data_IF_829136918385
#
_entry.id   IF_829136918385
#
_cell.length_a   1.000
_cell.length_b   1.000
_cell.length_c   1.000
_cell.angle_alpha   90.00
_cell.angle_beta   90.00
_cell.angle_gamma   90.00
#
_symmetry.space_group_name_H-M   'P 1'
#
loop_
_entity.id
_entity.type
_entity.pdbx_description
1 polymer ?
#
# COMPACT_ATOMS: atom_id res chain seq x y z
N UNK A 1 13.92 -10.86 8.00
CA UNK A 1 12.54 -11.34 7.87
C UNK A 1 12.45 -11.06 9.81
N UNK A 2 11.26 -10.02 10.18
CA UNK A 2 10.45 -9.72 10.85
C UNK A 2 9.90 -10.78 11.58
N UNK A 3 10.12 -11.40 12.87
CA UNK A 3 9.24 -12.13 13.52
C UNK A 3 7.63 -12.02 13.39
N UNK A 4 7.16 -13.34 13.45
CA UNK A 4 5.62 -13.23 13.49
C UNK A 4 5.19 -12.81 14.68
N UNK A 5 6.03 -12.37 16.16
CA UNK A 5 6.14 -12.13 17.62
C UNK A 5 5.88 -10.31 17.27
N UNK A 6 7.12 -10.19 16.34
CA UNK A 6 7.07 -8.65 15.88
C UNK A 6 5.87 -7.49 15.32
N UNK A 7 5.77 -8.72 14.52
CA UNK A 7 4.31 -7.96 13.90
C UNK A 7 2.68 -8.11 14.55
N UNK A 8 3.04 -9.35 15.48
CA UNK A 8 1.99 -9.61 16.94
C UNK A 8 2.10 -8.16 17.95
N UNK A 9 3.16 -7.84 18.16
CA UNK A 9 3.56 -7.06 19.11
C UNK A 9 3.13 -5.25 18.62
N UNK A 10 3.26 -4.92 17.06
CA UNK A 10 3.04 -3.64 16.37
C UNK A 10 1.79 -3.85 16.42
N UNK A 11 0.83 -4.85 16.24
CA UNK A 11 -0.35 -4.77 15.94
C UNK A 11 -0.98 -4.59 17.76
N UNK A 12 -0.59 -4.74 18.61
CA UNK A 12 -0.96 -4.49 20.01
C UNK A 12 -0.72 -3.31 20.41
N UNK A 13 0.05 -2.69 20.10
CA UNK A 13 0.67 -1.36 20.10
C UNK A 13 0.01 -0.17 19.51
N UNK A 14 -0.40 -0.60 18.13
CA UNK A 14 -0.91 -0.02 17.25
C UNK A 14 -2.58 0.02 17.65
N UNK A 15 -3.17 -0.81 18.01
CA UNK A 15 -4.49 -1.00 18.81
C UNK A 15 -4.78 -0.30 20.13
N UNK A 16 -3.68 -0.57 21.28
CA UNK A 16 -3.88 0.14 22.62
C UNK A 16 -3.78 1.92 21.75
N UNK A 17 -2.78 2.75 21.15
CA UNK A 17 -3.62 3.96 20.40
C UNK A 17 -4.19 4.26 19.79
N UNK A 18 -4.75 3.88 19.19
CA UNK A 18 -6.38 3.87 18.49
C UNK A 18 -7.29 3.75 19.41
N UNK A 19 -7.68 3.12 20.20
CA UNK A 19 -8.24 2.77 21.42
C UNK A 19 -8.69 4.32 22.12
N UNK A 20 -7.65 4.89 22.04
CA UNK A 20 -7.79 6.66 22.68
C UNK A 20 -8.48 7.23 21.86
N UNK A 21 -8.78 6.93 20.69
CA UNK A 21 -9.55 8.03 19.39
C UNK A 21 -11.06 7.46 19.07
N UNK A 22 -11.92 8.81 19.01
CA UNK A 22 -13.52 8.24 18.28
C UNK A 22 -13.02 7.07 17.30
N UNK A 23 -13.99 6.10 17.14
CA UNK A 23 -13.96 5.69 15.71
C UNK A 23 -14.45 6.56 14.69
N UNK A 24 -15.72 7.75 14.68
CA UNK A 24 -15.56 8.36 13.90
C UNK A 24 -14.78 9.60 13.49
N UNK A 25 -13.71 10.02 14.05
CA UNK A 25 -12.62 10.52 14.30
C UNK A 25 -11.72 10.03 13.39
N UNK A 26 -11.52 8.72 13.74
CA UNK A 26 -10.91 7.61 12.90
C UNK A 26 -11.22 7.68 10.97
N UNK A 27 -12.25 7.05 11.38
CA UNK A 27 -12.83 7.24 9.77
C UNK A 27 -12.51 8.60 9.31
N UNK A 28 -13.06 9.70 9.78
CA UNK A 28 -12.73 10.96 8.97
C UNK A 28 -11.37 11.00 8.68
N UNK A 29 -10.38 10.83 9.47
CA UNK A 29 -9.34 11.76 8.97
C UNK A 29 -8.52 10.27 8.41
N UNK A 30 -8.75 9.17 8.12
CA UNK A 30 -8.28 8.16 7.36
C UNK A 30 -9.12 7.96 5.81
N UNK A 31 -10.45 8.35 5.72
CA UNK A 31 -10.81 8.48 4.65
C UNK A 31 -11.70 6.58 4.43
N UNK A 32 -11.44 5.84 5.60
CA UNK A 32 -12.15 4.37 5.92
C UNK A 32 -13.49 4.78 5.92
N UNK A 33 -14.50 3.92 5.22
CA UNK A 33 -16.05 3.57 5.34
C UNK A 33 -16.34 3.74 7.15
N UNK A 34 -16.86 4.42 7.31
CA UNK A 34 -18.14 3.82 8.63
C UNK A 34 -19.30 2.79 8.19
N UNK A 35 -19.37 2.08 8.69
CA UNK A 35 -20.89 1.21 8.03
C UNK A 35 -21.47 1.05 9.12
N UNK A 36 -21.59 1.09 10.62
CA UNK A 36 -22.30 1.12 11.07
C UNK A 36 -21.50 2.43 12.65
N UNK A 37 -21.71 1.59 13.79
CA UNK A 37 -21.30 2.50 15.08
C UNK A 37 -20.13 1.94 15.79
N UNK A 38 -19.89 0.86 15.03
CA UNK A 38 -18.57 0.25 15.86
C UNK A 38 -17.86 -0.48 14.63
N UNK A 39 -17.70 -0.55 13.40
CA UNK A 39 -17.38 -1.05 11.84
C UNK A 39 -16.96 -0.09 11.15
N UNK A 40 -15.60 -0.34 10.56
CA UNK A 40 -15.27 0.15 9.44
C UNK A 40 -14.86 -0.42 8.63
N UNK A 41 -14.91 -0.12 7.40
CA UNK A 41 -14.08 -0.87 5.82
C UNK A 41 -13.26 -0.15 5.03
N UNK A 42 -12.49 -0.57 4.95
CA UNK A 42 -11.37 -0.10 4.05
C UNK A 42 -11.26 -1.40 2.84
N UNK A 43 -11.05 -0.65 1.50
CA UNK A 43 -11.09 -1.57 0.64
C UNK A 43 -9.48 -1.78 0.18
N UNK A 44 -8.43 -2.56 0.20
CA UNK A 44 -7.01 -2.46 0.18
C UNK A 44 -6.28 -3.88 -0.97
N UNK A 45 -6.08 -3.45 -2.03
CA UNK A 45 -5.74 -3.63 -2.75
C UNK A 45 -7.17 -4.48 -3.78
N UNK A 46 -7.18 -5.90 -3.86
CA UNK A 46 -8.24 -6.61 -4.32
C UNK A 46 -9.06 -7.12 -3.30
N UNK A 47 -8.76 -6.82 -2.38
CA UNK A 47 -10.04 -7.00 -1.05
C UNK A 47 -10.07 -5.88 -0.26
N UNK A 48 -11.65 -6.16 0.61
CA UNK A 48 -12.13 -5.50 1.52
C UNK A 48 -12.31 -5.95 2.28
N UNK A 49 -11.31 -5.34 3.88
CA UNK A 49 -12.02 -5.28 5.18
C UNK A 49 -13.13 -5.00 6.06
N UNK A 50 -13.73 -5.49 6.90
CA UNK A 50 -14.18 -4.67 8.26
C UNK A 50 -13.48 -5.16 9.20
N UNK A 51 -13.38 -4.01 10.10
CA UNK A 51 -12.43 -3.97 11.32
C UNK A 51 -13.31 -2.84 12.12
N UNK A 52 -13.92 -4.22 13.28
CA UNK A 52 -14.55 -3.71 14.93
C UNK A 52 -13.95 -3.26 15.37
N UNK A 53 -14.67 -2.29 15.92
CA UNK A 53 -14.26 -1.58 17.45
C UNK A 53 -15.18 -1.98 18.81
N UNK A 54 -14.36 -2.14 19.77
CA UNK A 54 -13.02 -1.99 20.13
C UNK A 54 -12.31 -2.99 20.08
N UNK A 55 -10.89 -3.05 19.96
CA UNK A 55 -9.89 -3.76 19.75
C UNK A 55 -9.42 -3.68 17.60
N UNK A 56 -10.22 -3.10 17.02
CA UNK A 56 -10.15 -3.37 15.87
C UNK A 56 -9.49 -4.80 15.35
N UNK A 57 -10.64 -5.77 15.41
CA UNK A 57 -10.48 -6.97 14.69
C UNK A 57 -10.42 -6.86 13.08
N UNK A 58 -9.82 -7.71 12.61
CA UNK A 58 -10.15 -7.79 11.26
C UNK A 58 -10.71 -9.11 10.86
N UNK A 59 -11.78 -8.88 9.86
CA UNK A 59 -12.87 -9.66 9.00
C UNK A 59 -12.35 -9.43 7.58
N UNK A 60 -12.47 -10.68 6.61
CA UNK A 60 -12.45 -10.46 5.43
C UNK A 60 -13.78 -10.47 4.65
N UNK A 61 -14.52 -9.19 4.12
CA UNK A 61 -15.74 -9.54 3.42
C UNK A 61 -15.85 -10.84 2.31
N UNK A 62 -14.49 -11.03 2.31
CA UNK A 62 -15.12 -12.38 0.77
C UNK A 62 -15.79 -13.73 1.43
N UNK A 63 -16.59 -14.57 0.36
CA UNK A 63 -17.20 -15.61 1.02
C UNK A 63 -16.40 -16.41 2.19
N UNK A 64 -15.03 -16.90 1.31
CA UNK A 64 -13.99 -17.81 2.00
C UNK A 64 -12.97 -17.65 3.06
N UNK A 65 -13.70 -16.67 3.52
CA UNK A 65 -12.81 -16.17 5.34
C UNK A 65 -11.50 -16.07 5.80
N UNK A 66 -10.90 -15.89 4.58
CA UNK A 66 -9.66 -15.90 4.55
C UNK A 66 -9.23 -15.20 6.15
N UNK A 67 -8.12 -16.15 6.91
CA UNK A 67 -7.53 -15.01 7.91
C UNK A 67 -6.51 -13.74 6.97
N UNK A 68 -6.93 -12.10 7.56
CA UNK A 68 -6.43 -11.30 7.15
C UNK A 68 -5.10 -11.30 7.60
N UNK A 69 -3.81 -11.18 6.21
CA UNK A 69 -2.29 -11.38 6.94
C UNK A 69 -2.01 -10.22 8.30
N UNK A 70 -1.30 -10.66 9.15
CA UNK A 70 -0.87 -9.68 10.30
C UNK A 70 -0.28 -8.73 9.68
N UNK A 71 0.62 -8.59 8.64
CA UNK A 71 1.44 -7.38 7.76
C UNK A 71 0.09 -6.59 7.55
N UNK A 72 -0.72 -6.81 6.86
CA UNK A 72 -1.68 -5.90 6.23
C UNK A 72 -2.55 -5.35 7.34
N UNK A 73 -2.89 -6.16 8.39
CA UNK A 73 -3.47 -5.68 9.06
C UNK A 73 -3.05 -4.39 10.11
N UNK A 74 -1.22 -4.62 10.15
CA UNK A 74 -0.51 -3.61 10.75
C UNK A 74 -0.29 -2.31 10.13
N UNK A 75 -0.39 -2.63 9.04
CA UNK A 75 -0.04 -1.35 7.83
C UNK A 75 -1.41 -0.85 7.54
N UNK A 76 -2.25 -1.08 8.03
CA UNK A 76 -3.74 -0.40 7.72
C UNK A 76 -3.89 0.09 9.30
N UNK A 77 -3.08 -0.24 10.63
CA UNK A 77 -3.48 0.15 11.70
C UNK A 77 -2.40 1.60 12.18
N UNK A 78 -1.30 1.60 11.51
CA UNK A 78 -0.26 2.28 11.14
C UNK A 78 -0.84 3.39 10.52
N UNK A 79 -1.50 3.44 9.17
CA UNK A 79 -1.92 4.39 8.63
C UNK A 79 -3.48 4.89 8.93
N UNK A 80 -4.10 4.29 9.74
CA UNK A 80 -4.98 4.86 10.40
C UNK A 80 -4.73 6.05 11.87
N UNK A 81 -3.29 5.34 12.41
CA UNK A 81 -2.20 6.49 13.48
C UNK A 81 -2.23 7.83 12.70
N UNK A 82 -1.49 7.60 11.43
CA UNK A 82 -0.98 8.19 10.74
C UNK A 82 -1.93 9.41 10.21
N UNK A 83 -2.58 8.90 9.74
CA UNK A 83 -3.64 9.91 9.19
C UNK A 83 -4.26 10.91 10.45
N UNK A 84 -4.30 12.20 9.54
CA UNK A 84 -5.10 13.40 10.08
C UNK A 84 -5.89 14.23 9.18
N UNK A 85 -6.34 15.63 9.48
CA UNK A 85 -7.09 15.92 8.35
C UNK A 85 -6.91 16.28 7.47
N UNK A 86 -5.32 16.43 6.77
CA UNK A 86 -4.92 16.74 5.82
C UNK A 86 -4.96 15.71 4.58
N UNK A 87 -5.08 16.64 3.04
CA UNK A 87 -5.25 15.67 1.54
C UNK A 87 -4.15 15.74 0.95
N UNK A 88 -3.87 14.80 -0.39
CA UNK A 88 -2.43 14.60 -0.63
C UNK A 88 -2.91 15.90 -1.28
N UNK A 89 -1.55 16.29 -1.44
CA UNK A 89 -0.67 17.37 -2.81
C UNK A 89 -0.30 17.74 -3.59
N UNK A 90 -0.31 16.42 -4.27
CA UNK A 90 -0.47 16.28 -5.69
C UNK A 90 1.32 16.22 -6.33
N UNK A 91 2.06 16.36 -5.24
CA UNK A 91 3.46 16.51 -5.21
C UNK A 91 4.32 15.10 -5.24
N UNK A 92 4.64 14.69 -6.35
CA UNK A 92 5.09 13.15 -6.42
C UNK A 92 6.78 13.44 -6.21
N UNK A 93 7.15 12.63 -5.20
CA UNK A 93 8.63 12.35 -4.58
C UNK A 93 8.66 10.86 -4.91
N UNK A 94 10.16 10.47 -5.08
CA UNK A 94 10.83 9.14 -5.20
C UNK A 94 11.04 8.91 -3.15
N UNK A 95 10.94 7.78 -3.38
CA UNK A 95 10.83 7.17 -2.31
C UNK A 95 12.40 7.30 -1.02
N UNK A 96 13.48 7.61 -1.84
CA UNK A 96 14.53 8.32 -1.21
C UNK A 96 14.16 9.61 -0.67
N UNK A 97 13.13 10.27 -1.14
CA UNK A 97 12.98 11.77 -0.40
C UNK A 97 11.87 11.78 0.95
N UNK A 98 11.21 10.32 1.29
CA UNK A 98 10.58 10.47 2.81
C UNK A 98 11.74 10.48 3.57
N UNK A 99 11.40 11.25 4.08
CA UNK A 99 12.14 11.48 5.82
C UNK A 99 13.08 10.02 6.43
N UNK A 100 13.98 9.70 6.24
CA UNK A 100 14.55 8.80 7.23
C UNK A 100 14.46 7.07 6.20
N UNK A 101 13.94 7.40 5.05
CA UNK A 101 13.98 6.04 4.03
C UNK A 101 15.37 5.76 3.30
N UNK A 102 16.39 6.52 3.19
CA UNK A 102 17.75 6.09 3.06
C UNK A 102 18.26 4.64 3.72
N UNK A 103 17.39 4.42 4.94
CA UNK A 103 17.99 3.55 5.64
C UNK A 103 16.84 2.02 4.92
N UNK A 104 16.27 2.61 4.22
CA UNK A 104 15.44 1.56 4.05
C UNK A 104 15.30 1.33 2.51
N UNK A 105 16.09 1.97 1.74
CA UNK A 105 16.33 2.12 0.44
C UNK A 105 16.50 0.77 -0.69
N UNK A 106 17.46 0.00 0.13
CA UNK A 106 17.49 -0.97 -0.60
C UNK A 106 16.68 -2.35 -0.52
N UNK A 107 15.83 -2.04 1.04
CA UNK A 107 15.01 -3.30 1.18
C UNK A 107 13.69 -3.03 0.83
N UNK A 108 13.65 -1.64 -0.25
CA UNK A 108 12.54 -1.06 -0.75
C UNK A 108 12.68 -1.70 -2.06
N UNK A 109 13.69 -1.26 -3.02
CA UNK A 109 14.31 -1.79 -4.35
C UNK A 109 14.15 -3.54 -4.70
N UNK A 110 14.58 -4.15 -3.55
CA UNK A 110 14.60 -5.36 -3.44
C UNK A 110 13.19 -6.13 -3.19
N UNK A 111 12.33 -5.33 -2.88
CA UNK A 111 10.62 -5.77 -2.22
C UNK A 111 10.11 -5.45 -3.67
N UNK A 112 10.27 -4.02 -3.97
CA UNK A 112 8.78 -3.08 -5.01
C UNK A 112 9.63 -3.38 -6.56
N UNK A 113 11.23 -2.42 -6.72
CA UNK A 113 11.44 -2.25 -7.96
C UNK A 113 11.61 -3.85 -8.88
N UNK A 114 12.48 -4.19 -8.08
CA UNK A 114 13.68 -6.16 -9.10
C UNK A 114 12.17 -6.61 -9.50
N UNK A 115 11.48 -7.02 -8.30
CA UNK A 115 10.54 -7.63 -8.50
C UNK A 115 9.23 -6.84 -10.06
N UNK A 116 9.24 -6.50 -9.92
CA UNK A 116 8.56 -5.41 -10.88
C UNK A 116 8.99 -5.58 -12.43
N UNK A 117 10.50 -5.42 -12.42
CA UNK A 117 11.73 -5.21 -13.61
C UNK A 117 11.31 -6.65 -13.92
N UNK A 118 11.49 -7.73 -13.22
CA UNK A 118 11.59 -9.29 -13.01
C UNK A 118 10.78 -10.00 -14.03
N UNK A 119 9.58 -9.17 -13.92
CA UNK A 119 8.23 -9.74 -14.03
C UNK A 119 7.60 -9.27 -15.28
N UNK A 120 8.02 -8.04 -15.71
CA UNK A 120 7.34 -7.28 -16.46
C UNK A 120 8.45 -6.56 -17.59
N UNK A 121 9.44 -6.44 -17.25
CA UNK A 121 10.33 -5.68 -18.00
C UNK A 121 10.49 -6.15 -19.37
N UNK A 122 10.09 -6.95 -19.68
CA UNK A 122 10.51 -7.83 -21.26
C UNK A 122 9.24 -7.22 -21.73
N UNK A 123 7.96 -7.06 -21.36
CA UNK A 123 6.89 -6.83 -21.61
C UNK A 123 5.60 -6.04 -21.03
N UNK A 124 6.09 -4.55 -20.58
CA UNK A 124 5.32 -3.69 -20.14
C UNK A 124 3.97 -3.84 -20.31
N UNK A 125 3.65 -4.29 -21.36
CA UNK A 125 1.67 -4.63 -21.18
C UNK A 125 1.06 -5.25 -20.61
N UNK A 126 1.75 -6.44 -20.20
CA UNK A 126 1.36 -7.48 -19.09
C UNK A 126 1.16 -6.94 -17.63
N UNK A 127 1.20 -5.62 -17.42
CA UNK A 127 0.83 -5.25 -15.95
C UNK A 127 -0.50 -4.67 -15.91
N UNK A 128 -0.71 -4.24 -17.61
CA UNK A 128 -2.54 -3.68 -17.60
C UNK A 128 -2.90 -4.84 -16.77
N UNK A 129 -3.69 -5.45 -17.42
CA UNK A 129 -4.93 -6.07 -16.80
C UNK A 129 -4.66 -6.40 -15.44
N UNK A 130 -3.18 -6.72 -14.40
CA UNK A 130 -3.19 -6.48 -12.99
C UNK A 130 -3.64 -4.96 -12.75
N UNK A 131 -2.72 -4.18 -12.80
CA UNK A 131 -3.06 -3.02 -13.06
C UNK A 131 -5.03 -2.07 -12.66
N UNK A 132 -5.56 -2.79 -13.33
CA UNK A 132 -6.80 -2.11 -13.84
C UNK A 132 -7.63 -3.44 -13.06
N UNK A 133 -7.25 -4.44 -12.49
CA UNK A 133 -8.02 -5.33 -11.52
C UNK A 133 -7.63 -4.86 -10.38
N UNK A 134 -6.65 -3.93 -9.88
CA UNK A 134 -6.18 -3.66 -8.59
C UNK A 134 -6.88 -1.69 -8.81
N UNK A 135 -7.39 -1.33 -9.79
CA UNK A 135 -8.27 -0.51 -9.92
C UNK A 135 -7.32 1.46 -10.00
N UNK A 136 -6.27 0.50 -11.13
CA UNK A 136 -5.00 1.40 -11.26
C UNK A 136 -5.43 2.18 -12.12
N UNK A 137 -5.47 3.54 -12.19
CA UNK A 137 -5.51 4.64 -13.74
C UNK A 137 -4.32 4.88 -14.42
N UNK A 138 -4.41 4.38 -15.72
CA UNK A 138 -3.28 4.64 -16.61
C UNK A 138 -2.83 6.59 -16.77
N UNK A 139 -1.27 6.61 -16.48
CA UNK A 139 -0.76 7.79 -16.77
C UNK A 139 0.41 7.60 -17.87
N UNK A 140 0.33 8.66 -18.34
CA UNK A 140 1.12 8.92 -19.44
C UNK A 140 2.61 9.05 -19.38
N UNK A 141 3.10 8.02 -18.83
CA UNK A 141 4.90 8.01 -17.92
C UNK A 141 5.21 6.53 -18.22
N UNK A 142 6.38 6.51 -18.93
CA UNK A 142 7.11 5.09 -19.36
C UNK A 142 6.36 4.23 -20.16
N UNK A 143 6.99 3.39 -20.61
CA UNK A 143 5.76 2.62 -22.01
C UNK A 143 4.62 1.55 -20.63
N UNK A 144 4.38 2.07 -19.68
CA UNK A 144 3.29 1.53 -18.71
C UNK A 144 3.51 2.11 -17.30
N UNK A 145 2.33 2.76 -17.27
CA UNK A 145 2.59 3.99 -15.83
C UNK A 145 0.87 4.04 -15.54
N UNK A 146 0.86 3.40 -14.04
CA UNK A 146 -0.47 3.57 -13.42
C UNK A 146 -0.11 4.30 -12.03
N UNK A 147 -1.56 4.85 -11.46
CA UNK A 147 -1.64 5.63 -10.49
C UNK A 147 -2.31 4.59 -9.49
N UNK A 148 -2.07 4.26 -8.22
CA UNK A 148 -3.16 3.76 -7.15
C UNK A 148 -2.90 4.76 -5.85
N UNK A 149 -4.39 4.36 -6.05
CA UNK A 149 -4.76 4.31 -3.98
C UNK A 149 -5.16 3.65 -3.26
N UNK A 150 -4.06 2.57 -3.02
CA UNK A 150 -4.47 1.64 -2.44
C UNK A 150 -4.71 1.85 -0.90
N UNK A 151 -4.66 2.97 -0.30
CA UNK A 151 -5.53 3.29 0.92
C UNK A 151 -5.72 5.06 0.51
N UNK A 152 -7.02 4.95 0.84
CA UNK A 152 -7.52 6.46 -0.06
C UNK A 152 -6.79 7.50 0.57
N UNK A 153 -5.40 7.91 0.92
CA UNK A 153 -4.91 8.76 1.64
C UNK A 153 -2.97 8.99 0.90
N UNK A 154 -2.89 7.32 0.56
CA UNK A 154 -1.26 7.47 -0.38
C UNK A 154 -1.91 6.79 -1.68
N UNK A 155 -2.00 7.93 -2.36
CA UNK A 155 -1.61 8.10 -3.81
C UNK A 155 -0.13 7.52 -4.17
N UNK A 156 0.25 6.69 -5.26
CA UNK A 156 1.18 6.36 -5.06
C UNK A 156 1.36 5.47 -7.23
N UNK A 157 2.51 6.05 -7.60
CA UNK A 157 2.46 5.80 -9.40
C UNK A 157 3.44 4.71 -9.09
N UNK A 158 3.38 3.72 -10.02
CA UNK A 158 4.47 2.83 -10.86
C UNK A 158 4.42 3.20 -12.03
N UNK A 159 5.43 3.18 -12.44
CA UNK A 159 6.41 3.41 -13.55
C UNK A 159 7.03 2.43 -14.47
N UNK A 160 7.21 2.15 -15.69
CA UNK A 160 7.90 0.64 -16.04
C UNK A 160 8.20 1.36 -17.14
N UNK A 161 9.47 1.17 -17.68
CA UNK A 161 10.32 1.03 -19.20
C UNK A 161 10.58 -0.08 -19.35
N UNK A 162 9.98 -0.61 -20.70
CA UNK A 162 10.65 -1.81 -21.08
C UNK A 162 11.94 -2.21 -21.64
N UNK A 163 12.84 -3.18 -21.34
CA UNK A 163 13.58 -2.84 -21.52
C UNK A 163 14.06 -3.96 -22.81
N UNK A 164 14.90 -3.46 -23.97
CA UNK A 164 15.29 -4.11 -24.87
C UNK A 164 16.91 -4.48 -25.08
N UNK A 165 17.69 -4.59 -26.30
CA UNK A 165 18.57 -4.83 -26.82
C UNK A 165 20.04 -4.19 -26.30
N UNK A 166 19.43 -3.48 -26.43
CA UNK A 166 20.34 -2.37 -25.25
C UNK A 166 20.54 -1.88 -24.33
N UNK A 167 19.36 -1.38 -23.62
CA UNK A 167 18.99 -1.02 -22.26
C UNK A 167 18.20 -2.44 -21.84
N UNK A 168 18.45 -2.68 -19.86
CA UNK A 168 17.87 -3.41 -19.60
C UNK A 168 16.48 -2.39 -18.71
N UNK A 169 15.21 -3.37 -18.81
CA UNK A 169 14.07 -2.86 -18.17
C UNK A 169 14.38 -1.65 -16.85
N UNK A 170 13.91 -0.51 -16.78
CA UNK A 170 13.24 0.47 -15.57
C UNK A 170 12.69 0.42 -15.04
N UNK A 171 12.38 0.20 -13.64
CA UNK A 171 11.00 0.99 -13.10
C UNK A 171 11.84 2.05 -11.56
N UNK A 172 10.47 2.91 -11.80
CA UNK A 172 10.33 3.33 -10.68
C UNK A 172 8.56 3.71 -9.86
N UNK A 173 8.59 3.91 -8.56
CA UNK A 173 7.64 4.11 -7.67
C UNK A 173 7.81 5.58 -6.83
N UNK A 174 6.73 6.49 -6.88
CA UNK A 174 6.85 7.40 -6.57
C UNK A 174 5.79 7.83 -5.51
N UNK A 175 5.38 8.66 -5.02
CA UNK A 175 4.17 8.77 -3.71
C UNK A 175 3.72 9.94 -3.97
N UNK A 176 3.05 10.13 -3.64
CA UNK A 176 2.58 12.26 -2.97
C UNK A 176 3.17 12.13 -1.45
N UNK A 177 3.66 13.62 -1.97
CA UNK A 177 4.61 13.52 -0.26
C UNK A 177 3.82 13.57 0.63
N UNK A 178 2.94 13.70 1.01
CA UNK A 178 2.12 13.07 2.35
C UNK A 178 2.22 11.90 2.96
N UNK A 179 2.69 10.98 1.94
CA UNK A 179 2.97 9.64 2.34
C UNK A 179 4.22 9.70 3.80
N UNK A 180 4.75 10.62 3.57
CA UNK A 180 6.12 10.76 5.00
C UNK A 180 5.36 11.49 5.91
N UNK A 181 4.25 11.38 6.23
CA UNK A 181 3.37 12.21 7.28
C UNK A 181 2.50 10.74 7.35
N UNK A 182 2.12 10.29 6.82
CA UNK A 182 1.05 9.47 7.52
C UNK A 182 1.99 7.88 7.46
N UNK A 183 2.85 7.56 7.17
CA UNK A 183 3.79 6.21 6.68
C UNK A 183 5.35 6.42 7.45
N UNK A 184 5.49 5.45 8.12
CA UNK A 184 7.02 5.07 8.53
C UNK A 184 7.77 4.86 6.64
N UNK A 185 9.26 4.93 6.26
CA UNK A 185 9.60 4.63 5.27
C UNK A 185 9.59 3.49 5.18
N UNK A 186 9.14 2.41 6.34
CA UNK A 186 9.34 0.61 6.12
C UNK A 186 7.83 0.16 5.57
N UNK A 187 6.97 0.99 6.39
CA UNK A 187 5.63 0.65 6.09
C UNK A 187 5.24 1.13 4.28
N UNK A 188 6.00 2.23 4.20
CA UNK A 188 5.99 2.73 2.52
C UNK A 188 6.45 2.08 1.64
N UNK A 189 7.86 1.15 2.12
CA UNK A 189 8.09 0.04 1.41
C UNK A 189 7.31 -1.43 1.38
N UNK A 190 6.37 -1.21 2.72
CA UNK A 190 5.91 -2.64 2.67
C UNK A 190 4.75 -2.11 1.46
N UNK A 191 4.14 -1.37 1.89
CA UNK A 191 2.72 -0.70 1.00
C UNK A 191 3.09 -0.71 -0.69
N UNK A 192 4.29 -0.62 -1.08
CA UNK A 192 4.96 -0.40 -2.73
C UNK A 192 5.10 -2.07 -3.20
N UNK A 193 5.27 -2.97 -2.11
CA UNK A 193 5.76 -4.02 -2.12
C UNK A 193 4.77 -4.55 -2.15
N UNK A 194 3.73 -4.91 -1.48
CA UNK A 194 2.03 -5.46 -1.03
C UNK A 194 1.21 -5.22 -2.57
N UNK A 195 1.73 -3.90 -3.29
CA UNK A 195 1.44 -3.48 -4.35
C UNK A 195 1.74 -4.65 -5.72
N UNK A 196 3.02 -4.29 -5.27
CA UNK A 196 3.84 -5.56 -6.68
C UNK A 196 3.28 -6.75 -6.75
N UNK A 197 3.56 -7.58 -5.51
CA UNK A 197 3.48 -9.04 -5.46
C UNK A 197 1.77 -9.25 -5.99
N UNK A 198 0.99 -8.61 -5.58
CA UNK A 198 -0.34 -8.57 -5.87
C UNK A 198 -0.60 -8.31 -7.29
N UNK A 199 0.10 -7.29 -7.97
CA UNK A 199 0.41 -7.30 -9.67
C UNK A 199 0.86 -8.40 -10.15
N UNK A 200 1.81 -9.23 -9.83
CA UNK A 200 2.89 -10.48 -10.55
C UNK A 200 1.76 -11.32 -10.05
N UNK A 201 0.78 -11.42 -8.62
CA UNK A 201 0.06 -12.90 -8.12
C UNK A 201 -1.35 -12.41 -9.13
N UNK A 202 -1.67 -11.27 -10.18
CA UNK A 202 -2.92 -10.88 -11.03
C UNK A 202 -2.62 -11.45 -12.39
N UNK A 203 -1.35 -11.64 -12.58
CA UNK A 203 -0.62 -11.47 -13.99
C UNK A 203 -0.36 -13.22 -14.40
N UNK A 204 -1.01 -13.86 -13.32
CA UNK A 204 -0.63 -15.38 -13.55
C UNK A 204 -2.24 -15.86 -13.76
N UNK A 205 -3.04 -15.30 -13.62
CA UNK A 205 -4.46 -16.02 -13.52
C UNK A 205 -5.18 -15.82 -14.85
#
# INVERSE_FOLDING_TARGET
MARIDDYSNAKKIAVAKLENYKLKTIAQNSGLTLLDEDTLRVDFLDRAYRIRYPGFDFEDEAKNSKEVPLQEQVLILHYMIGCRSQKATGVWISYREIPGAAFYFSAFVKRAIDPVKKIFGTNAAGIVNPALALKGTTIETGDAGFEFSILPKTPMQLILWEGDDEFPAEANIVFDEIVGKILSPEDAAWLAGMLVYRLIAISYR
#
